data_IF_811707300487
#
_entry.id   IF_811707300487
#
_cell.length_a   1.000
_cell.length_b   1.000
_cell.length_c   1.000
_cell.angle_alpha   90.00
_cell.angle_beta   90.00
_cell.angle_gamma   90.00
#
_symmetry.space_group_name_H-M   'P 1'
#
loop_
_entity.id
_entity.type
_entity.pdbx_description
1 polymer ?
#
# COMPACT_ATOMS: atom_id res chain seq x y z
N UNK A 1 -0.91 -17.23 -8.39
CA UNK A 1 -1.67 -16.28 -7.74
C UNK A 1 -2.41 -15.33 -8.59
N UNK A 2 -3.17 -14.93 -8.37
CA UNK A 2 -4.48 -14.57 -9.01
C UNK A 2 -4.66 -12.97 -9.17
N UNK A 3 -3.38 -11.78 -9.35
CA UNK A 3 -4.15 -10.38 -8.97
C UNK A 3 -5.37 -10.04 -9.58
N UNK A 4 -6.36 -9.16 -8.14
CA UNK A 4 -7.09 -8.68 -9.19
C UNK A 4 -7.13 -7.92 -10.05
N UNK A 5 -7.85 -7.59 -11.27
CA UNK A 5 -7.92 -6.70 -12.34
C UNK A 5 -8.75 -5.68 -11.71
N UNK A 6 -7.93 -4.49 -11.82
CA UNK A 6 -7.67 -2.85 -11.43
C UNK A 6 -7.11 -2.03 -12.10
N UNK A 7 -7.59 -2.17 -13.54
CA UNK A 7 -7.38 -1.26 -14.57
C UNK A 7 -8.45 0.01 -14.86
N UNK A 8 -9.55 -0.58 -14.53
CA UNK A 8 -10.51 0.40 -14.74
C UNK A 8 -11.52 0.90 -13.23
N UNK A 9 -9.91 0.97 -12.11
CA UNK A 9 -10.61 1.68 -11.03
C UNK A 9 -9.59 2.57 -10.68
N UNK A 10 -9.81 3.39 -9.33
CA UNK A 10 -8.74 4.57 -8.91
C UNK A 10 -7.29 3.95 -8.43
N UNK A 11 -7.67 2.40 -8.56
CA UNK A 11 -6.18 1.81 -8.14
C UNK A 11 -5.78 0.55 -8.62
N UNK A 12 -4.47 0.66 -8.19
CA UNK A 12 -3.66 -0.22 -8.92
C UNK A 12 -2.64 -1.95 -7.74
N UNK A 13 -2.61 -2.55 -8.72
CA UNK A 13 -1.77 -3.38 -7.70
C UNK A 13 -0.18 -3.62 -8.70
N UNK A 14 0.82 -3.61 -7.23
CA UNK A 14 2.05 -3.74 -7.80
C UNK A 14 2.58 -4.88 -7.39
N UNK A 15 3.18 -6.08 -8.26
CA UNK A 15 3.58 -7.20 -7.69
C UNK A 15 4.91 -6.79 -6.69
N UNK A 16 5.52 -7.60 -5.85
CA UNK A 16 6.36 -7.42 -5.12
C UNK A 16 7.42 -8.79 -4.58
N UNK A 17 6.97 -10.22 -5.07
CA UNK A 17 7.52 -11.15 -5.01
C UNK A 17 6.28 -12.28 -5.88
N UNK A 18 7.21 -12.65 -6.70
CA UNK A 18 5.82 -13.69 -7.75
C UNK A 18 5.89 -15.18 -6.85
N UNK A 19 7.31 -15.59 -6.26
CA UNK A 19 7.70 -17.06 -5.81
C UNK A 19 6.93 -16.67 -4.16
N UNK A 20 6.29 -15.47 -3.77
CA UNK A 20 5.74 -15.63 -2.40
C UNK A 20 3.90 -15.69 -2.31
N UNK A 21 3.65 -14.76 -4.13
CA UNK A 21 2.72 -14.31 -4.07
C UNK A 21 2.30 -13.34 -3.40
N UNK A 22 3.42 -11.91 -3.47
CA UNK A 22 2.61 -10.93 -2.42
C UNK A 22 2.80 -9.56 -3.47
N UNK A 23 1.82 -8.83 -3.29
CA UNK A 23 1.50 -7.43 -4.05
C UNK A 23 0.71 -6.72 -2.76
N UNK A 24 1.16 -5.02 -3.56
CA UNK A 24 0.25 -4.39 -2.78
C UNK A 24 -0.54 -3.24 -3.50
N UNK A 25 -1.53 -2.91 -3.25
CA UNK A 25 -2.58 -1.77 -3.19
C UNK A 25 -1.72 -0.54 -3.11
N UNK A 26 -2.03 0.22 -4.11
CA UNK A 26 -1.62 1.34 -4.27
C UNK A 26 -3.21 2.08 -5.26
N UNK A 27 -2.72 3.74 -5.46
CA UNK A 27 -3.59 4.67 -6.18
C UNK A 27 -3.31 4.68 -7.36
N UNK A 28 -3.99 4.99 -8.54
CA UNK A 28 -3.52 5.26 -9.69
C UNK A 28 -2.92 6.04 -10.19
N UNK A 29 -3.07 7.34 -9.90
CA UNK A 29 -1.80 8.33 -9.65
C UNK A 29 -0.53 8.05 -9.06
N UNK A 30 -0.48 7.11 -8.58
CA UNK A 30 1.05 7.18 -7.77
C UNK A 30 1.91 5.63 -8.71
N UNK A 31 0.58 5.00 -9.50
CA UNK A 31 0.95 3.89 -10.11
C UNK A 31 2.50 3.85 -10.72
N UNK A 32 2.24 4.99 -11.65
CA UNK A 32 3.09 5.35 -12.92
C UNK A 32 4.72 5.24 -12.42
N UNK A 33 4.77 6.30 -11.10
CA UNK A 33 6.11 6.81 -11.09
C UNK A 33 6.79 5.40 -10.20
N UNK A 34 5.95 4.88 -9.50
CA UNK A 34 6.64 3.49 -8.54
C UNK A 34 6.52 2.41 -9.19
N UNK A 35 6.12 2.38 -10.81
CA UNK A 35 6.49 0.88 -11.31
C UNK A 35 7.84 0.98 -12.04
N UNK A 36 8.34 2.42 -12.11
CA UNK A 36 9.68 2.71 -12.69
C UNK A 36 10.64 2.40 -11.84
N UNK A 37 10.74 1.82 -10.30
CA UNK A 37 11.34 1.16 -9.68
C UNK A 37 10.68 -0.24 -9.26
N UNK A 38 12.19 -1.01 -8.98
CA UNK A 38 12.53 -2.28 -8.64
C UNK A 38 11.95 -2.92 -7.28
N UNK A 39 10.34 -2.81 -7.03
CA UNK A 39 10.02 -3.10 -5.32
C UNK A 39 10.14 -4.57 -5.41
N UNK A 40 10.38 -4.54 -3.93
CA UNK A 40 10.86 -5.95 -3.17
C UNK A 40 9.76 -6.31 -1.83
N UNK A 41 9.35 -7.64 -1.40
CA UNK A 41 8.79 -7.50 -0.13
C UNK A 41 9.82 -7.32 1.04
N UNK A 42 9.71 -6.91 2.36
CA UNK A 42 10.54 -7.14 3.65
C UNK A 42 9.36 -7.87 4.38
N UNK A 43 9.58 -8.64 5.24
CA UNK A 43 9.18 -9.33 6.36
C UNK A 43 9.53 -8.52 7.21
N UNK A 44 8.62 -8.10 8.15
CA UNK A 44 8.66 -7.00 9.83
C UNK A 44 9.66 -8.04 10.98
N UNK A 45 10.70 -8.52 11.44
CA UNK A 45 11.23 -9.10 12.21
C UNK A 45 10.99 -9.61 13.17
N UNK A 46 9.91 -8.54 14.09
CA UNK A 46 9.08 -8.65 15.27
C UNK A 46 7.53 -8.99 14.96
N UNK A 47 7.32 -8.97 13.80
CA UNK A 47 5.95 -8.87 13.26
C UNK A 47 5.89 -9.76 11.75
N UNK A 48 6.42 -10.69 11.80
CA UNK A 48 6.20 -11.62 10.50
C UNK A 48 5.53 -11.78 9.52
N UNK A 49 4.33 -11.46 10.05
CA UNK A 49 2.85 -11.65 9.23
C UNK A 49 2.35 -10.06 8.68
N UNK A 50 3.48 -9.10 9.23
CA UNK A 50 3.21 -7.45 8.43
C UNK A 50 4.48 -7.95 7.29
N UNK A 51 4.09 -7.56 6.22
CA UNK A 51 4.91 -7.30 4.77
C UNK A 51 5.14 -5.94 4.34
N UNK A 52 5.99 -5.65 4.18
CA UNK A 52 6.13 -3.93 3.24
C UNK A 52 7.11 -4.03 2.16
N UNK A 53 6.13 -3.22 1.06
CA UNK A 53 7.38 -2.89 0.36
C UNK A 53 8.20 -2.35 -0.26
N UNK A 54 9.48 -2.29 -0.06
CA UNK A 54 10.64 -2.14 0.10
C UNK A 54 11.23 -1.71 -1.30
N UNK A 55 12.13 -0.75 -1.10
CA UNK A 55 13.80 -1.11 -2.13
C UNK A 55 14.64 -0.63 -1.56
N UNK A 56 15.52 -0.73 -1.96
CA UNK A 56 17.27 -0.21 -1.31
C UNK A 56 18.06 0.20 -3.07
N UNK A 57 18.28 1.55 -2.02
CA UNK A 57 18.55 2.99 -2.89
C UNK A 57 20.43 3.19 -2.88
N UNK A 58 21.38 3.99 -3.18
CA UNK A 58 22.28 4.70 -3.34
C UNK A 58 23.79 3.39 -3.11
N UNK A 59 24.48 3.90 -2.92
CA UNK A 59 25.70 3.06 -2.31
C UNK A 59 25.32 2.77 -1.42
N UNK A 60 25.29 2.68 -0.17
CA UNK A 60 24.77 2.15 1.06
C UNK A 60 23.59 1.09 0.67
N UNK A 61 22.86 1.07 0.08
CA UNK A 61 21.80 0.26 -0.16
C UNK A 61 21.18 0.51 0.94
N UNK A 62 20.51 2.03 0.85
CA UNK A 62 19.87 2.36 2.22
C UNK A 62 18.13 1.93 1.83
N UNK A 63 17.57 1.11 3.09
CA UNK A 63 16.58 0.78 2.89
C UNK A 63 15.07 1.89 2.54
N UNK A 64 14.26 1.74 1.32
CA UNK A 64 13.04 3.16 1.59
C UNK A 64 12.08 2.26 1.27
N UNK A 65 10.77 2.54 1.98
CA UNK A 65 9.27 2.13 1.79
C UNK A 65 8.66 2.60 1.64
N UNK A 66 7.38 1.83 0.31
CA UNK A 66 7.02 2.76 -0.74
C UNK A 66 5.71 3.23 0.07
N UNK A 67 5.48 3.12 0.99
CA UNK A 67 3.99 4.36 1.75
C UNK A 67 4.78 5.19 2.45
N UNK A 68 6.11 5.74 2.86
CA UNK A 68 7.08 6.88 3.17
C UNK A 68 7.29 7.51 1.66
N UNK A 69 7.42 7.09 0.80
CA UNK A 69 8.00 7.96 -0.72
C UNK A 69 6.48 8.64 -1.37
N UNK A 70 4.91 7.50 -0.96
CA UNK A 70 4.10 7.94 -1.86
C UNK A 70 3.41 8.80 -0.54
N UNK A 71 3.86 8.91 0.72
CA UNK A 71 3.35 10.63 1.61
C UNK A 71 4.23 11.71 1.66
N UNK A 72 5.54 11.18 1.40
CA UNK A 72 6.49 12.27 0.75
C UNK A 72 6.28 13.11 -0.18
N UNK A 73 5.85 12.64 -1.37
CA UNK A 73 5.52 13.18 -2.76
C UNK A 73 3.80 13.42 -2.79
N UNK A 74 3.12 12.78 -2.05
CA UNK A 74 1.67 13.54 -1.79
C UNK A 74 1.38 14.56 -1.05
N UNK A 75 2.04 14.76 0.21
CA UNK A 75 2.32 15.49 1.63
C UNK A 75 3.08 15.72 1.90
N UNK A 76 3.82 16.72 1.20
CA UNK A 76 5.52 16.83 2.08
C UNK A 76 5.42 17.63 2.91
N UNK A 77 6.69 17.51 4.13
CA UNK A 77 6.50 18.46 5.25
C UNK A 77 7.96 18.24 5.90
N UNK A 78 8.14 18.95 6.29
CA UNK A 78 9.27 20.02 6.67
C UNK A 78 9.98 19.03 7.70
N UNK A 79 8.85 18.50 8.99
CA UNK A 79 9.08 17.69 9.92
C UNK A 79 9.10 16.28 10.24
N UNK A 80 9.14 16.00 8.23
CA UNK A 80 8.65 14.38 7.93
C UNK A 80 9.98 13.92 8.40
N UNK A 81 11.48 13.82 8.67
CA UNK A 81 12.08 13.41 9.56
C UNK A 81 12.31 12.71 10.94
N UNK A 82 11.27 13.48 11.77
CA UNK A 82 10.50 13.16 13.04
C UNK A 82 9.46 12.62 12.89
N UNK A 83 8.59 12.10 11.94
CA UNK A 83 7.40 11.54 11.68
C UNK A 83 7.92 10.15 11.35
N UNK A 84 6.86 9.17 11.31
CA UNK A 84 6.83 7.98 10.57
C UNK A 84 5.43 7.98 9.62
N UNK A 85 4.90 7.00 8.87
CA UNK A 85 4.00 6.76 8.11
C UNK A 85 3.20 5.52 8.29
N UNK A 86 2.07 5.94 9.17
CA UNK A 86 1.29 4.99 9.78
C UNK A 86 0.47 4.42 8.68
N UNK A 87 0.02 2.89 8.58
CA UNK A 87 -1.06 2.45 7.78
C UNK A 87 -2.67 2.57 9.23
N UNK A 88 -3.57 3.31 8.86
CA UNK A 88 -4.65 3.46 9.40
C UNK A 88 -5.64 2.15 9.65
N UNK A 89 -5.43 1.32 8.67
CA UNK A 89 -6.32 0.19 8.56
C UNK A 89 -5.40 -1.08 8.97
N UNK A 90 -4.24 -0.79 9.35
CA UNK A 90 -2.77 -1.82 9.95
C UNK A 90 -2.56 -2.62 8.49
N UNK A 91 -3.16 -2.50 7.42
CA UNK A 91 -2.52 -3.55 6.29
C UNK A 91 -1.49 -2.98 5.81
N UNK A 92 -0.18 -3.38 5.83
CA UNK A 92 0.90 -2.89 5.33
C UNK A 92 1.29 -2.83 4.07
N UNK A 93 0.39 -3.85 3.09
CA UNK A 93 0.32 -3.69 2.23
C UNK A 93 -0.77 -2.68 1.25
N UNK A 94 -1.51 -2.27 1.72
CA UNK A 94 -2.85 -1.13 1.29
C UNK A 94 -2.06 -0.05 1.48
N UNK A 95 -1.22 0.36 0.72
CA UNK A 95 -0.54 1.89 0.64
C UNK A 95 -1.41 3.21 -0.40
N UNK A 96 -2.52 3.12 -0.10
CA UNK A 96 -3.40 4.09 -1.32
C UNK A 96 -2.73 5.29 -0.07
N UNK A 97 -2.82 6.53 -0.30
CA UNK A 97 -2.75 7.46 0.37
C UNK A 97 -4.15 7.63 1.01
N UNK A 98 -5.25 7.60 1.24
CA UNK A 98 -6.48 7.21 1.67
C UNK A 98 -6.03 6.26 2.93
N UNK A 99 -5.40 5.65 2.77
CA UNK A 99 -5.19 4.50 4.19
C UNK A 99 -3.56 4.84 5.03
N UNK A 100 -2.77 6.04 4.56
CA UNK A 100 -1.44 6.17 4.67
C UNK A 100 -1.66 7.87 5.65
N UNK A 101 -0.38 7.55 6.93
CA UNK A 101 -1.02 9.07 7.92
C UNK A 101 0.04 9.18 8.14
N UNK A 102 0.60 10.73 8.39
CA UNK A 102 1.84 10.81 9.18
C UNK A 102 1.18 10.70 10.57
N UNK A 103 2.80 10.40 11.59
CA UNK A 103 1.97 9.58 13.00
C UNK A 103 3.77 10.03 13.70
N UNK A 104 3.51 10.30 14.78
CA UNK A 104 3.86 10.13 16.08
C UNK A 104 4.46 8.65 15.92
N UNK A 105 5.52 8.56 16.99
CA UNK A 105 6.08 6.90 17.43
C UNK A 105 4.73 6.54 18.09
N UNK A 106 4.03 7.35 19.53
CA UNK A 106 3.65 7.36 20.25
C UNK A 106 1.80 6.76 19.41
N UNK A 107 1.26 7.79 18.83
CA UNK A 107 0.51 7.27 17.47
C UNK A 107 0.20 6.65 16.76
N UNK A 108 1.32 5.82 15.95
CA UNK A 108 1.72 4.72 15.61
C UNK A 108 1.63 3.37 16.12
N UNK A 109 2.15 3.60 17.78
CA UNK A 109 2.70 2.47 18.54
C UNK A 109 0.83 2.03 19.22
N UNK A 110 -0.19 3.41 19.19
CA UNK A 110 -1.20 3.07 19.65
C UNK A 110 -2.20 2.71 18.52
N UNK A 111 -1.61 2.42 17.22
CA UNK A 111 -2.54 2.05 16.17
C UNK A 111 -2.14 0.59 15.63
N UNK A 112 -1.60 0.02 17.20
CA UNK A 112 -0.56 -1.48 17.04
C UNK A 112 -1.63 -2.79 16.79
N UNK A 113 -1.95 -3.10 15.69
CA UNK A 113 -2.49 -4.50 15.28
C UNK A 113 -1.97 -5.22 15.52
N UNK A 114 -2.40 -6.43 16.31
CA UNK A 114 -2.30 -8.11 16.49
C UNK A 114 -2.20 -8.57 15.47
N UNK A 115 -1.44 -10.34 15.76
CA UNK A 115 -1.92 -10.95 14.50
C UNK A 115 -3.48 -11.47 14.19
N UNK A 116 -3.53 -11.19 12.59
CA UNK A 116 -5.03 -11.44 12.05
C UNK A 116 -5.96 -10.35 12.49
N UNK A 117 -5.57 -9.16 13.38
CA UNK A 117 -6.76 -8.26 13.72
C UNK A 117 -6.84 -7.13 12.05
N UNK A 118 -5.82 -6.77 11.47
CA UNK A 118 -5.38 -6.42 10.43
C UNK A 118 -6.46 -6.55 9.34
N UNK A 119 -7.37 -6.31 8.75
CA UNK A 119 -7.62 -6.82 7.08
C UNK A 119 -7.29 -7.27 6.31
N UNK A 120 -7.41 -8.49 5.74
CA UNK A 120 -6.70 -8.80 4.84
C UNK A 120 -6.78 -8.35 3.23
N UNK A 121 -5.80 -7.66 2.79
CA UNK A 121 -5.59 -6.99 1.46
C UNK A 121 -6.97 -7.63 0.11
N UNK A 122 -7.47 -8.48 0.35
CA UNK A 122 -8.02 -8.94 -0.59
C UNK A 122 -9.51 -8.92 -0.15
N UNK A 123 -9.80 -8.58 1.06
CA UNK A 123 -11.01 -7.97 1.89
C UNK A 123 -11.25 -6.73 1.58
N UNK A 124 -10.05 -6.03 1.61
CA UNK A 124 -10.24 -4.27 1.23
C UNK A 124 -10.36 -4.09 0.12
N UNK A 125 -9.98 -5.11 -0.96
CA UNK A 125 -9.88 -4.60 -2.10
C UNK A 125 -11.37 -4.96 -2.47
N UNK A 126 -11.91 -6.00 -1.82
CA UNK A 126 -13.58 -6.30 -2.67
C UNK A 126 -14.48 -5.59 -1.67
N UNK A 127 -13.75 -4.90 -0.22
CA UNK A 127 -15.07 -3.44 -0.28
C UNK A 127 -15.01 -2.18 -1.01
N UNK A 128 -13.70 -2.20 -0.99
CA UNK A 128 -13.60 -0.88 -2.30
C UNK A 128 -14.13 -0.86 -3.50
N UNK A 129 -14.25 -2.29 -4.45
CA UNK A 129 -14.99 -2.22 -5.17
C UNK A 129 -16.29 -2.38 -5.23
N UNK A 130 -16.63 -2.89 -4.22
CA UNK A 130 -18.14 -2.82 -3.86
C UNK A 130 -18.90 -1.42 -3.99
N UNK A 131 -17.96 -0.70 -3.18
CA UNK A 131 -18.28 0.65 -2.67
C UNK A 131 -18.14 1.32 -4.18
N UNK A 132 -16.96 1.02 -5.26
CA UNK A 132 -17.00 2.08 -6.17
C UNK A 132 -18.44 1.46 -7.43
N UNK A 133 -18.60 0.45 -7.25
CA UNK A 133 -19.76 0.23 -8.22
C UNK A 133 -21.36 0.71 -7.46
N UNK A 134 -21.13 0.68 -6.13
CA UNK A 134 -22.81 1.61 -5.61
C UNK A 134 -22.46 3.19 -5.86
N UNK A 135 -21.23 4.32 -6.17
CA UNK A 135 -20.80 5.10 -6.19
C UNK A 135 -21.03 5.69 -7.72
N UNK A 136 -20.89 4.50 -8.68
CA UNK A 136 -20.63 4.77 -10.09
C UNK A 136 -21.29 3.43 -10.59
N UNK A 137 -22.39 3.25 -10.89
CA UNK A 137 -22.73 1.87 -11.14
C UNK A 137 -21.70 1.98 -12.73
N UNK A 138 -22.30 3.00 -13.43
CA UNK A 138 -21.79 3.11 -15.01
C UNK A 138 -20.37 3.03 -15.66
N UNK A 139 -19.28 2.95 -14.20
CA UNK A 139 -17.83 2.59 -14.53
C UNK A 139 -17.11 1.62 -14.89
N UNK A 140 -18.67 0.57 -14.38
CA UNK A 140 -18.27 -0.67 -14.96
C UNK A 140 -18.71 -1.69 -15.97
N UNK A 141 -19.79 -0.96 -17.12
CA UNK A 141 -20.60 -1.82 -18.36
C UNK A 141 -19.57 -1.87 -19.05
N UNK A 142 -18.23 -1.55 -19.38
CA UNK A 142 -17.61 -1.72 -20.70
C UNK A 142 -16.22 -2.28 -20.14
N UNK A 143 -17.01 -3.89 -20.22
CA UNK A 143 -15.55 -4.84 -20.38
C UNK A 143 -16.52 -5.82 -21.30
N UNK A 144 -16.04 -6.18 -22.75
CA UNK A 144 -16.49 -6.74 -23.56
C UNK A 144 -16.39 -8.18 -22.50
N UNK A 145 -17.13 -9.32 -23.12
CA UNK A 145 -16.88 -10.76 -22.79
C UNK A 145 -15.98 -11.80 -23.73
#
# INVERSE_FOLDING_TARGET
>A
MTIPDLSGTPWRAIILSEREEVWCLVDAIDYGWLVERNWNVWHAGRTRWQMYAKRNTGKSRATVRMHREIMLRAEPRADAAQLVVDHINGCTLDNRRANLRWATHSENAANRYGFGQAPALQLIVMKLKANLRRAQPALLEEVPF
#
